data_IF_547121065084
#
_entry.id   IF_547121065084
#
_cell.length_a   1.000
_cell.length_b   1.000
_cell.length_c   1.000
_cell.angle_alpha   90.00
_cell.angle_beta   90.00
_cell.angle_gamma   90.00
#
_symmetry.space_group_name_H-M   'P 1'
#
loop_
_entity.id
_entity.type
_entity.pdbx_description
1 polymer ?
#
# COMPACT_ATOMS: atom_id res chain seq x y z
N UNK A 1 8.59 18.49 -19.56
CA UNK A 1 7.57 18.18 -20.61
C UNK A 1 8.62 18.05 -22.15
N UNK A 2 9.00 17.03 -22.97
CA UNK A 2 9.42 17.49 -24.23
C UNK A 2 8.70 18.15 -25.46
N UNK A 3 9.52 18.63 -26.05
CA UNK A 3 8.88 19.98 -27.14
C UNK A 3 7.69 19.39 -28.10
N UNK A 4 7.79 18.04 -27.92
CA UNK A 4 7.11 17.10 -29.04
C UNK A 4 5.06 17.87 -28.37
N UNK A 5 5.45 17.29 -27.24
CA UNK A 5 4.12 17.81 -25.95
C UNK A 5 3.56 19.02 -25.81
N UNK A 6 4.79 19.58 -25.36
CA UNK A 6 4.31 21.04 -24.91
C UNK A 6 3.52 21.81 -26.28
N UNK A 7 3.74 21.34 -27.69
CA UNK A 7 2.38 22.69 -28.85
C UNK A 7 1.65 21.18 -28.91
N UNK A 8 1.21 20.06 -27.97
CA UNK A 8 -0.06 19.90 -28.12
C UNK A 8 -0.81 19.97 -26.80
N UNK A 9 -0.23 20.22 -26.12
CA UNK A 9 -0.88 20.77 -24.33
C UNK A 9 -1.87 21.94 -24.51
N UNK A 10 -3.20 21.90 -24.54
CA UNK A 10 -4.56 22.88 -24.44
C UNK A 10 -4.62 22.81 -23.03
N UNK A 11 -4.44 22.14 -22.15
CA UNK A 11 -4.74 22.81 -20.33
C UNK A 11 -3.58 22.65 -19.89
N UNK A 12 -2.85 23.65 -18.96
CA UNK A 12 -2.36 23.24 -18.05
C UNK A 12 -1.93 23.63 -16.57
N UNK A 13 -2.59 23.39 -16.08
CA UNK A 13 -2.99 23.67 -14.48
C UNK A 13 -2.24 22.80 -13.20
N UNK A 14 -2.64 23.37 -12.13
CA UNK A 14 -2.06 22.55 -11.08
C UNK A 14 -2.94 20.89 -10.88
N UNK A 15 -3.93 20.72 -11.47
CA UNK A 15 -5.02 19.69 -11.48
C UNK A 15 -5.35 19.06 -12.56
N UNK A 16 -4.49 19.88 -14.04
CA UNK A 16 -5.19 19.26 -15.27
C UNK A 16 -3.98 19.26 -16.37
N UNK A 17 -3.60 18.30 -16.93
CA UNK A 17 -2.80 18.71 -17.91
C UNK A 17 -3.63 17.82 -19.56
N UNK A 18 -4.07 18.52 -20.51
CA UNK A 18 -4.87 18.02 -21.60
C UNK A 18 -4.04 18.28 -22.52
N UNK A 19 -4.17 17.18 -23.55
CA UNK A 19 -3.08 17.46 -24.85
C UNK A 19 -4.03 16.86 -25.84
N UNK A 20 -4.27 17.66 -27.16
CA UNK A 20 -4.79 17.36 -28.37
C UNK A 20 -4.46 15.71 -29.19
N UNK A 21 -5.12 14.96 -29.33
CA UNK A 21 -4.95 13.66 -29.57
C UNK A 21 -4.85 13.81 -31.54
N UNK A 22 -3.59 13.34 -32.19
CA UNK A 22 -3.72 13.25 -33.14
C UNK A 22 -4.76 12.85 -34.11
N UNK A 23 -5.27 13.90 -34.96
CA UNK A 23 -6.27 13.59 -36.01
C UNK A 23 -7.28 13.46 -35.91
N UNK A 24 -8.10 14.21 -36.72
CA UNK A 24 -9.66 14.51 -36.69
C UNK A 24 -10.41 14.65 -35.19
N UNK A 25 -9.99 16.10 -34.85
CA UNK A 25 -11.28 16.44 -34.11
C UNK A 25 -11.50 16.02 -32.54
N UNK A 26 -10.67 17.04 -31.98
CA UNK A 26 -11.16 17.04 -30.28
C UNK A 26 -11.66 15.76 -29.60
N UNK A 27 -10.74 15.08 -29.31
CA UNK A 27 -10.29 13.79 -28.58
C UNK A 27 -9.21 14.63 -27.83
N UNK A 28 -9.10 14.55 -26.65
CA UNK A 28 -8.63 14.97 -25.82
C UNK A 28 -7.98 14.09 -24.71
N UNK A 29 -6.71 13.73 -24.89
CA UNK A 29 -6.00 13.00 -23.92
C UNK A 29 -5.68 13.65 -22.15
N UNK A 30 -6.31 13.68 -21.03
CA UNK A 30 -6.16 14.17 -19.84
C UNK A 30 -5.13 13.14 -19.11
N UNK A 31 -4.69 14.16 -18.07
CA UNK A 31 -4.08 13.71 -16.77
C UNK A 31 -4.12 14.71 -15.71
N UNK A 32 -5.35 13.48 -14.59
CA UNK A 32 -5.94 14.77 -13.84
C UNK A 32 -5.41 14.46 -12.44
N UNK A 33 -5.25 15.24 -11.55
CA UNK A 33 -4.70 15.10 -10.26
C UNK A 33 -5.68 15.13 -9.58
N UNK A 34 -5.80 14.01 -8.87
CA UNK A 34 -7.21 14.28 -7.73
C UNK A 34 -6.49 14.19 -6.50
N UNK A 35 -7.34 14.91 -5.01
CA UNK A 35 -7.46 14.15 -4.01
C UNK A 35 -6.81 12.84 -3.36
N UNK A 36 -6.31 12.54 -2.46
CA UNK A 36 -6.78 11.30 -2.04
C UNK A 36 -7.67 10.69 -1.80
N UNK A 37 -9.31 10.46 -1.95
CA UNK A 37 -10.46 10.12 -1.91
C UNK A 37 -10.66 8.61 -3.61
N UNK A 38 -11.76 8.08 -3.11
CA UNK A 38 -12.09 7.29 -3.91
C UNK A 38 -12.91 8.57 -5.11
N UNK A 39 -12.12 8.44 -6.44
CA UNK A 39 -12.24 8.78 -7.88
C UNK A 39 -13.73 8.62 -8.15
N UNK A 40 -14.54 8.59 -7.88
CA UNK A 40 -15.91 8.33 -8.41
C UNK A 40 -16.15 9.53 -9.41
N UNK A 41 -17.18 8.92 -10.71
CA UNK A 41 -17.43 9.50 -11.69
C UNK A 41 -16.20 9.58 -12.67
N UNK A 42 -15.25 9.23 -12.61
CA UNK A 42 -14.09 9.65 -13.28
C UNK A 42 -13.73 8.15 -13.99
N UNK A 43 -12.93 8.05 -15.53
CA UNK A 43 -12.56 7.14 -16.26
C UNK A 43 -11.39 7.30 -16.78
N UNK A 44 -10.75 5.47 -17.31
CA UNK A 44 -9.42 5.73 -17.45
C UNK A 44 -8.84 5.01 -16.97
N UNK A 45 -7.50 4.89 -17.02
CA UNK A 45 -6.68 4.62 -16.21
C UNK A 45 -6.47 5.57 -14.59
N UNK A 46 -5.93 4.76 -13.17
CA UNK A 46 -5.72 5.33 -12.36
C UNK A 46 -4.45 5.03 -11.53
N UNK A 47 -3.76 6.04 -11.18
CA UNK A 47 -2.19 5.94 -10.62
C UNK A 47 -2.64 6.15 -9.14
N UNK A 48 -2.37 5.52 -8.31
CA UNK A 48 -2.44 5.53 -6.42
C UNK A 48 -0.78 5.80 -6.45
N UNK A 49 -0.41 7.11 -5.63
CA UNK A 49 0.90 7.36 -5.77
C UNK A 49 1.01 7.49 -4.46
N UNK A 50 2.11 6.52 -3.41
CA UNK A 50 2.25 6.81 -1.81
C UNK A 50 0.84 6.04 -1.57
N UNK A 51 0.53 4.93 -2.28
CA UNK A 51 -0.39 4.49 -1.78
C UNK A 51 -0.74 4.09 -0.11
N UNK A 52 0.54 3.33 0.25
CA UNK A 52 0.46 3.06 1.99
C UNK A 52 0.04 4.21 2.82
N UNK A 53 0.78 5.39 2.34
CA UNK A 53 0.54 6.62 3.37
C UNK A 53 -1.09 7.46 3.29
N UNK A 54 -1.99 6.79 2.49
CA UNK A 54 -3.49 7.11 2.80
C UNK A 54 -3.91 6.80 3.85
N UNK A 55 -4.69 7.66 4.45
CA UNK A 55 -5.33 7.87 5.79
C UNK A 55 -6.71 6.76 5.36
N UNK A 56 -7.08 6.72 4.25
CA UNK A 56 -8.19 6.36 4.12
C UNK A 56 -7.91 5.15 3.09
N UNK A 57 -7.07 4.05 2.29
CA UNK A 57 -6.56 3.43 1.95
C UNK A 57 -6.99 2.64 1.07
N UNK A 58 -8.21 1.59 1.91
CA UNK A 58 -8.87 0.66 1.52
C UNK A 58 -10.33 1.20 0.27
N UNK A 59 -10.70 2.80 1.22
CA UNK A 59 -11.88 3.21 0.37
C UNK A 59 -11.35 3.88 -0.88
N UNK A 60 -10.27 4.14 -1.11
CA UNK A 60 -9.41 4.75 -2.35
C UNK A 60 -9.11 3.78 -2.96
N UNK A 61 -8.77 2.80 -2.38
CA UNK A 61 -8.56 1.92 -3.36
C UNK A 61 -9.70 0.83 -3.84
N UNK A 62 -10.69 0.28 -3.04
CA UNK A 62 -12.44 0.19 -3.84
C UNK A 62 -13.15 1.40 -4.67
N UNK A 63 -13.05 2.32 -4.52
CA UNK A 63 -13.29 3.14 -5.25
C UNK A 63 -12.75 3.42 -7.19
N UNK A 64 -11.27 2.99 -6.81
CA UNK A 64 -10.68 3.46 -7.87
C UNK A 64 -10.79 1.90 -8.37
N UNK A 65 -11.10 1.09 -8.30
CA UNK A 65 -11.16 -0.62 -8.94
C UNK A 65 -12.49 -0.04 -9.42
N UNK A 66 -13.27 0.22 -8.70
CA UNK A 66 -14.81 0.68 -9.13
C UNK A 66 -14.51 1.26 -10.57
N UNK A 67 -13.59 2.23 -10.85
CA UNK A 67 -13.43 3.28 -11.85
C UNK A 67 -13.06 2.41 -12.98
N UNK A 68 -11.83 1.43 -12.62
CA UNK A 68 -10.89 1.16 -13.69
C UNK A 68 -12.24 0.21 -14.15
N UNK A 69 -13.06 -0.82 -14.10
CA UNK A 69 -13.93 -1.81 -14.21
C UNK A 69 -14.87 -1.29 -15.25
N UNK A 70 -15.25 0.13 -15.20
CA UNK A 70 -16.35 1.08 -16.23
C UNK A 70 -15.69 1.69 -17.35
N UNK A 71 -14.27 1.52 -17.49
CA UNK A 71 -13.26 2.33 -18.08
C UNK A 71 -12.39 1.56 -19.19
N UNK A 72 -12.57 -0.24 -18.65
CA UNK A 72 -11.43 -0.83 -18.76
C UNK A 72 -10.16 -0.60 -18.53
N UNK A 73 -9.60 0.27 -17.34
CA UNK A 73 -8.53 0.49 -17.29
C UNK A 73 -7.68 -0.08 -16.56
N UNK A 74 -6.76 0.35 -16.44
CA UNK A 74 -5.48 -0.54 -15.53
C UNK A 74 -5.34 0.88 -14.15
N UNK A 75 -4.94 -0.18 -12.92
CA UNK A 75 -4.76 0.17 -11.64
C UNK A 75 -3.59 0.17 -11.75
N UNK A 76 -2.98 1.30 -11.04
CA UNK A 76 -1.22 0.81 -10.61
C UNK A 76 -1.00 1.93 -9.60
N UNK A 77 -0.95 1.27 -8.48
CA UNK A 77 -0.34 1.77 -7.41
C UNK A 77 1.14 1.33 -7.33
N UNK A 78 1.61 2.34 -6.35
CA UNK A 78 2.70 2.76 -6.13
C UNK A 78 3.12 3.00 -4.55
N UNK A 79 4.02 2.93 -3.95
CA UNK A 79 4.30 3.20 -2.47
C UNK A 79 5.72 2.64 -2.00
N UNK A 80 6.99 3.36 -1.36
CA UNK A 80 7.78 2.93 -0.20
C UNK A 80 6.86 2.25 0.95
N UNK A 81 6.84 1.28 1.72
CA UNK A 81 5.81 0.63 2.46
C UNK A 81 5.72 1.92 3.65
N UNK A 82 4.64 0.97 4.46
CA UNK A 82 4.19 1.50 5.96
C UNK A 82 4.09 1.07 6.90
N UNK A 83 5.08 -0.09 7.49
CA UNK A 83 4.59 -1.09 8.48
C UNK A 83 3.71 -1.98 7.99
N UNK A 84 3.69 -3.20 8.31
CA UNK A 84 2.68 -4.67 7.94
C UNK A 84 0.89 -4.29 7.97
N UNK A 85 0.62 -3.48 7.38
CA UNK A 85 -0.58 -2.75 7.38
C UNK A 85 -1.17 -2.25 5.76
N UNK A 86 -2.50 -2.10 5.91
CA UNK A 86 -3.63 -1.63 4.96
C UNK A 86 -3.33 -1.99 3.71
N UNK A 87 -4.05 -1.74 2.68
CA UNK A 87 -3.94 -2.49 1.79
C UNK A 87 -3.02 -2.47 0.49
N UNK A 88 -2.04 -1.70 0.43
CA UNK A 88 -1.07 -2.22 0.22
C UNK A 88 0.31 -3.09 0.16
N UNK A 89 0.11 -3.54 2.11
CA UNK A 89 0.85 -4.60 2.52
C UNK A 89 -0.15 -5.34 2.06
N UNK A 90 -1.11 -5.22 2.00
CA UNK A 90 -2.17 -6.81 1.74
C UNK A 90 -1.70 -7.37 0.69
N UNK A 91 -1.71 -6.39 -0.82
CA UNK A 91 -1.82 -6.87 -2.11
C UNK A 91 -0.22 -7.30 -2.00
N UNK A 92 1.00 -6.52 -1.62
CA UNK A 92 1.94 -6.82 -1.81
C UNK A 92 2.90 -8.11 -0.94
N UNK A 93 2.22 -8.69 0.17
CA UNK A 93 2.35 -9.77 0.83
C UNK A 93 1.75 -10.69 0.60
N UNK A 94 0.41 -10.82 0.33
CA UNK A 94 -0.18 -11.97 0.73
C UNK A 94 -0.72 -12.46 1.39
N UNK A 95 -0.36 -12.23 2.60
CA UNK A 95 -1.04 -13.05 3.76
C UNK A 95 -2.12 -13.06 4.53
N UNK A 96 -2.71 -11.74 4.64
CA UNK A 96 -4.41 -12.36 4.69
C UNK A 96 -5.37 -13.04 3.64
N UNK A 97 -4.53 -12.09 2.66
CA UNK A 97 -5.81 -12.26 0.99
C UNK A 97 -4.85 -12.70 0.04
N UNK A 98 -5.78 -13.50 -0.79
CA UNK A 98 -4.98 -13.53 -2.37
C UNK A 98 -5.24 -12.44 -3.27
N UNK A 99 -4.33 -12.25 -3.73
CA UNK A 99 -4.72 -10.67 -5.15
C UNK A 99 -4.18 -11.71 -6.40
N UNK A 100 -4.96 -12.37 -6.81
CA UNK A 100 -4.41 -13.21 -8.26
C UNK A 100 -3.92 -12.27 -9.56
N UNK A 101 -4.78 -11.03 -9.48
CA UNK A 101 -4.91 -9.98 -10.75
C UNK A 101 -3.87 -9.30 -10.56
N UNK A 102 -2.76 -8.90 -9.51
CA UNK A 102 -2.09 -7.57 -9.38
C UNK A 102 -0.53 -8.52 -10.00
N UNK A 103 0.07 -7.89 -10.48
CA UNK A 103 1.49 -8.15 -11.02
C UNK A 103 2.06 -6.96 -9.66
N UNK A 104 3.05 -7.41 -9.45
CA UNK A 104 4.02 -6.96 -8.79
C UNK A 104 5.65 -6.29 -8.72
N UNK A 105 5.86 -5.56 -8.47
CA UNK A 105 7.13 -5.07 -8.67
C UNK A 105 7.98 -4.46 -7.38
N UNK A 106 9.19 -5.21 -6.98
CA UNK A 106 9.64 -4.65 -6.26
C UNK A 106 10.76 -4.04 -6.49
N UNK A 107 11.67 -2.55 -6.37
CA UNK A 107 12.53 -1.88 -6.99
C UNK A 107 13.30 -0.91 -5.76
N UNK A 108 14.14 -2.18 -4.88
CA UNK A 108 15.15 -1.00 -4.01
C UNK A 108 16.10 -0.53 -4.89
N UNK A 109 16.51 0.43 -3.68
CA UNK A 109 17.65 1.09 -4.46
C UNK A 109 18.87 0.86 -5.16
N UNK A 110 19.31 -0.71 -4.92
CA UNK A 110 20.42 -1.18 -5.54
C UNK A 110 19.94 -1.56 -6.96
N UNK A 111 18.78 -1.55 -7.68
CA UNK A 111 18.01 -1.60 -9.18
C UNK A 111 18.30 -0.54 -9.80
N UNK A 112 18.58 0.84 -8.70
CA UNK A 112 18.52 2.31 -8.85
C UNK A 112 19.70 2.96 -9.58
N UNK A 113 20.09 2.99 -10.87
CA UNK A 113 21.54 3.33 -11.10
C UNK A 113 21.74 4.57 -10.49
N UNK A 114 20.83 5.86 -10.01
CA UNK A 114 20.89 6.75 -9.27
C UNK A 114 21.83 6.77 -7.99
N UNK A 115 21.33 5.53 -7.60
CA UNK A 115 21.43 4.66 -6.25
C UNK A 115 22.35 4.37 -5.90
N UNK A 116 23.05 3.13 -6.63
CA UNK A 116 23.82 1.78 -7.17
C UNK A 116 25.27 2.45 -8.08
N UNK A 117 26.36 1.89 -7.34
CA UNK A 117 27.62 2.21 -8.39
C UNK A 117 27.73 0.93 -9.62
N UNK A 118 27.15 -0.19 -9.29
CA UNK A 118 27.02 -1.39 -10.24
C UNK A 118 25.44 -2.16 -10.04
N UNK A 119 24.24 -1.28 -10.61
CA UNK A 119 23.02 -2.45 -10.63
C UNK A 119 23.32 -3.54 -11.22
N UNK A 120 23.95 -4.26 -12.58
CA UNK A 120 24.24 -5.80 -12.66
C UNK A 120 24.35 -6.50 -12.25
N UNK A 121 25.51 -6.53 -10.70
CA UNK A 121 25.95 -7.17 -10.44
C UNK A 121 25.78 -7.06 -8.88
N UNK A 122 25.26 -5.76 -8.57
CA UNK A 122 24.39 -5.18 -6.90
C UNK A 122 22.74 -6.21 -7.37
N UNK A 123 21.98 -6.43 -8.09
CA UNK A 123 21.12 -7.02 -8.62
C UNK A 123 21.08 -8.78 -8.31
N UNK A 124 22.33 -9.03 -8.36
CA UNK A 124 22.75 -11.18 -8.31
C UNK A 124 23.49 -10.74 -6.49
N UNK A 125 24.15 -9.98 -6.13
CA UNK A 125 24.92 -10.50 -4.92
C UNK A 125 23.59 -9.52 -3.76
N UNK A 126 23.10 -8.60 -3.92
CA UNK A 126 22.69 -7.32 -2.99
C UNK A 126 21.88 -8.13 -1.94
N UNK A 127 20.53 -8.89 -2.60
CA UNK A 127 19.78 -9.75 -1.95
C UNK A 127 20.12 -10.49 -0.45
N UNK A 128 21.39 -11.36 -0.80
CA UNK A 128 21.81 -12.06 -0.05
C UNK A 128 22.58 -11.39 1.41
N UNK A 129 22.69 -10.19 1.25
CA UNK A 129 23.67 -9.13 1.92
C UNK A 129 22.95 -8.36 2.99
N UNK A 130 23.58 -8.03 4.58
CA UNK A 130 23.25 -7.32 5.17
C UNK A 130 22.76 -6.03 4.52
N UNK A 131 21.79 -5.04 5.09
CA UNK A 131 21.98 -3.71 4.45
C UNK A 131 23.28 -3.23 4.62
N UNK A 132 23.77 -2.84 5.82
CA UNK A 132 25.63 -2.17 5.58
C UNK A 132 26.39 -2.69 4.74
N UNK A 133 26.70 -4.12 4.59
CA UNK A 133 27.26 -4.46 3.57
C UNK A 133 26.76 -4.17 2.23
N UNK A 134 25.97 -4.27 1.61
CA UNK A 134 25.47 -3.70 0.45
C UNK A 134 25.58 -1.85 0.05
N UNK A 135 25.16 -1.64 1.75
CA UNK A 135 25.75 -0.07 0.79
C UNK A 135 26.29 0.61 0.54
N UNK A 136 27.92 -0.47 1.48
CA UNK A 136 29.31 -0.08 1.42
C UNK A 136 29.93 -0.75 0.15
N UNK A 137 28.96 -1.97 -0.49
CA UNK A 137 29.74 -2.58 -1.56
C UNK A 137 29.17 -2.06 -3.09
N UNK A 138 28.05 -1.38 -2.69
CA UNK A 138 27.22 -0.93 -3.83
C UNK A 138 26.57 0.43 -3.91
N UNK A 139 25.82 1.18 -2.64
CA UNK A 139 25.83 2.50 -2.61
C UNK A 139 27.13 3.67 -3.09
N UNK A 140 26.12 4.43 -3.62
CA UNK A 140 26.15 5.90 -4.07
C UNK A 140 26.20 6.78 -2.70
N UNK A 141 26.93 7.63 -2.68
CA UNK A 141 27.36 8.94 -1.46
C UNK A 141 26.53 9.08 -0.39
N UNK A 142 24.67 9.59 -1.78
CA UNK A 142 23.78 9.73 -1.04
C UNK A 142 23.20 8.88 -0.25
N UNK A 143 23.39 7.48 -0.81
CA UNK A 143 22.90 6.21 -0.10
C UNK A 143 23.38 6.57 1.10
N UNK A 144 24.74 6.72 1.18
CA UNK A 144 25.82 5.74 2.56
C UNK A 144 25.09 7.34 3.45
N UNK A 145 25.03 8.52 3.29
CA UNK A 145 24.80 9.35 3.43
C UNK A 145 23.17 9.15 4.26
N UNK A 146 22.23 9.03 3.41
CA UNK A 146 20.64 8.24 4.21
C UNK A 146 21.34 7.33 5.21
N UNK A 147 22.07 6.34 5.07
CA UNK A 147 22.17 5.20 6.34
C UNK A 147 22.87 5.80 7.34
N UNK A 148 23.63 6.74 7.17
CA UNK A 148 24.06 7.37 8.63
C UNK A 148 23.02 7.94 9.04
N UNK A 149 21.88 8.31 8.69
CA UNK A 149 21.08 9.65 9.08
C UNK A 149 19.84 9.00 9.23
N UNK A 150 19.31 8.10 9.32
CA UNK A 150 18.28 7.29 9.42
C UNK A 150 18.18 6.13 10.02
N UNK A 151 17.11 5.47 11.22
CA UNK A 151 17.21 4.01 11.62
C UNK A 151 17.14 3.51 11.06
N UNK A 152 17.73 2.06 11.18
CA UNK A 152 17.48 1.34 10.12
C UNK A 152 16.48 0.36 9.68
N UNK A 153 15.80 0.48 10.28
CA UNK A 153 14.32 0.07 10.02
C UNK A 153 13.61 1.04 8.88
N UNK A 154 13.99 2.73 9.12
CA UNK A 154 13.38 3.13 8.26
C UNK A 154 14.28 3.64 7.20
N UNK A 155 15.39 3.34 7.16
CA UNK A 155 15.84 2.95 5.85
C UNK A 155 16.12 1.63 4.88
N UNK A 156 15.50 0.46 5.83
CA UNK A 156 15.03 -0.69 4.81
C UNK A 156 13.86 -0.44 4.46
N UNK A 157 12.82 0.62 4.89
CA UNK A 157 11.25 0.82 5.00
C UNK A 157 11.55 1.45 3.40
N UNK A 158 12.34 2.47 3.65
CA UNK A 158 12.34 3.65 2.58
C UNK A 158 13.50 3.55 1.05
N UNK A 159 14.16 2.70 1.28
CA UNK A 159 15.19 2.60 0.68
C UNK A 159 14.97 1.06 -0.16
N UNK A 160 15.02 0.03 0.88
CA UNK A 160 14.84 -1.08 0.01
C UNK A 160 13.78 -1.96 0.07
N UNK A 161 12.66 -1.61 0.32
CA UNK A 161 11.23 -1.60 -0.09
C UNK A 161 10.68 -2.80 1.40
N UNK A 162 11.48 -2.71 1.93
CA UNK A 162 11.10 -3.47 3.62
C UNK A 162 9.72 -3.29 4.16
N UNK A 163 8.81 -4.20 4.54
CA UNK A 163 7.50 -3.74 5.32
C UNK A 163 8.62 -4.35 6.78
N UNK A 164 8.41 -3.37 7.31
CA UNK A 164 9.32 -3.52 8.86
C UNK A 164 8.30 -3.39 9.54
N UNK A 165 8.12 -4.16 10.80
CA UNK A 165 7.07 -3.78 11.88
C UNK A 165 6.97 -2.50 12.79
N UNK A 166 6.47 -1.59 12.62
CA UNK A 166 6.73 -0.47 13.74
C UNK A 166 6.85 -0.68 14.97
N UNK A 167 8.34 -0.72 15.18
CA UNK A 167 9.08 -0.96 16.56
C UNK A 167 8.26 -0.39 18.08
N UNK A 168 7.57 0.64 17.92
CA UNK A 168 6.26 1.13 18.71
C UNK A 168 5.30 0.79 18.89
N UNK A 169 4.67 -0.56 17.83
CA UNK A 169 3.43 -0.99 17.90
C UNK A 169 3.48 -2.04 19.29
N UNK A 170 2.50 -1.70 20.02
CA UNK A 170 2.34 -2.69 21.52
C UNK A 170 1.78 -3.83 21.27
N UNK A 171 1.23 -3.97 20.25
CA UNK A 171 0.94 -5.78 19.65
C UNK A 171 1.53 -5.47 18.19
N UNK A 172 3.12 -6.12 18.44
CA UNK A 172 4.08 -6.24 16.83
C UNK A 172 2.76 -7.47 16.04
N UNK A 173 2.77 -7.16 14.60
CA UNK A 173 2.07 -8.61 13.83
C UNK A 173 2.45 -9.97 14.17
N UNK A 174 3.20 -10.13 14.65
CA UNK A 174 3.95 -11.58 14.63
C UNK A 174 3.30 -12.19 15.92
N UNK A 175 2.49 -11.13 16.71
CA UNK A 175 1.68 -11.60 18.12
C UNK A 175 0.02 -11.53 17.47
N UNK A 176 -0.26 -10.50 16.26
CA UNK A 176 -1.23 -10.72 16.17
C UNK A 176 -1.87 -12.20 15.15
N UNK A 177 -0.72 -12.31 13.94
CA UNK A 177 -1.43 -13.69 13.00
C UNK A 177 -1.52 -14.37 14.00
N UNK A 178 -1.00 -15.40 14.79
CA UNK A 178 -1.87 -16.57 15.60
C UNK A 178 -3.37 -16.83 15.77
N UNK A 179 -3.45 -15.22 15.96
CA UNK A 179 -4.68 -14.95 16.95
C UNK A 179 -5.89 -14.86 16.27
N UNK A 180 -5.18 -14.90 14.82
CA UNK A 180 -6.14 -14.45 13.53
C UNK A 180 -7.36 -15.49 12.81
N UNK A 181 -8.12 -15.77 12.71
CA UNK A 181 -8.97 -17.04 12.19
C UNK A 181 -9.79 -16.46 10.98
N UNK A 182 -9.64 -17.00 9.62
CA UNK A 182 -10.31 -16.54 9.12
C UNK A 182 -11.78 -17.06 8.61
N UNK A 183 -11.96 -17.77 9.30
CA UNK A 183 -13.43 -18.84 9.54
C UNK A 183 -14.58 -17.32 10.41
N UNK A 184 -13.88 -16.41 11.43
CA UNK A 184 -14.23 -15.48 12.30
C UNK A 184 -15.36 -14.78 11.45
N UNK A 185 -16.78 -14.84 11.58
CA UNK A 185 -17.46 -14.07 11.01
C UNK A 185 -18.19 -13.09 12.21
N UNK A 186 -18.10 -11.72 11.86
CA UNK A 186 -18.83 -10.75 12.63
C UNK A 186 -20.29 -11.15 12.74
N UNK A 187 -20.95 -11.49 13.83
CA UNK A 187 -22.22 -11.96 13.60
C UNK A 187 -22.75 -10.71 13.29
N UNK A 188 -23.90 -10.23 12.73
CA UNK A 188 -25.14 -8.92 12.47
C UNK A 188 -26.12 -8.84 13.53
N UNK A 189 -26.61 -10.31 14.42
CA UNK A 189 -27.47 -10.12 15.29
C UNK A 189 -26.66 -10.97 16.08
N UNK A 190 -27.38 -10.72 17.35
CA UNK A 190 -27.25 -11.78 18.55
C UNK A 190 -27.87 -13.22 18.41
N UNK A 191 -29.13 -13.16 17.65
CA UNK A 191 -29.71 -14.42 17.39
C UNK A 191 -29.05 -15.36 16.71
N UNK A 192 -28.10 -14.84 15.58
CA UNK A 192 -27.59 -15.90 15.24
C UNK A 192 -26.10 -16.84 15.78
N UNK A 193 -25.93 -16.07 17.03
CA UNK A 193 -24.69 -16.63 17.63
C UNK A 193 -25.35 -18.41 18.56
N UNK A 194 -24.43 -19.28 18.23
CA UNK A 194 -24.58 -20.54 19.05
C UNK A 194 -25.00 -20.37 20.71
N UNK A 195 -25.93 -21.10 21.11
CA UNK A 195 -25.92 -21.19 22.39
C UNK A 195 -24.52 -21.42 23.03
N UNK A 196 -24.04 -20.76 24.31
CA UNK A 196 -22.92 -21.04 24.98
C UNK A 196 -23.25 -22.43 25.77
N UNK A 197 -22.40 -23.06 25.60
CA UNK A 197 -21.54 -24.31 26.35
C UNK A 197 -20.67 -23.65 28.03
N UNK A 198 -20.42 -22.83 27.41
CA UNK A 198 -19.27 -22.67 28.66
C UNK A 198 -19.82 -21.09 29.36
N UNK A 199 -18.48 -20.37 29.86
CA UNK A 199 -18.71 -18.95 30.44
C UNK A 199 -18.89 -18.06 29.16
N UNK A 200 -19.34 -17.14 29.37
CA UNK A 200 -18.79 -15.94 28.44
C UNK A 200 -18.06 -14.79 28.78
N UNK A 201 -17.35 -14.26 28.45
CA UNK A 201 -16.63 -12.68 28.92
C UNK A 201 -16.99 -11.73 27.64
N UNK A 202 -17.10 -10.59 28.06
CA UNK A 202 -17.52 -9.73 27.04
C UNK A 202 -16.26 -8.51 27.13
N UNK A 203 -15.74 -7.92 25.86
CA UNK A 203 -14.74 -7.36 25.63
C UNK A 203 -15.66 -5.62 24.73
N UNK A 204 -15.73 -4.80 25.59
CA UNK A 204 -16.34 -3.54 24.75
C UNK A 204 -15.39 -2.78 24.65
N UNK A 205 -15.56 -1.99 23.62
CA UNK A 205 -14.65 -1.39 22.92
C UNK A 205 -16.06 0.13 22.60
N UNK A 206 -16.13 1.18 23.73
CA UNK A 206 -16.68 2.25 23.17
C UNK A 206 -16.01 3.53 21.89
N UNK A 207 -16.91 3.00 20.57
CA UNK A 207 -16.29 4.07 20.02
C UNK A 207 -16.52 5.68 19.78
N UNK A 208 -16.02 6.47 19.42
CA UNK A 208 -16.12 8.05 19.80
C UNK A 208 -16.83 8.49 18.00
N UNK A 209 -16.73 8.98 17.68
CA UNK A 209 -17.55 10.30 17.04
C UNK A 209 -17.14 9.40 15.71
N UNK A 210 -15.97 9.45 15.21
CA UNK A 210 -15.76 8.34 13.79
C UNK A 210 -15.48 7.18 13.91
N UNK A 211 -15.56 6.33 15.34
CA UNK A 211 -15.26 4.91 15.50
C UNK A 211 -16.47 4.45 15.59
N UNK A 212 -16.80 3.18 15.10
CA UNK A 212 -18.02 1.78 15.60
C UNK A 212 -17.42 1.69 17.50
N UNK A 213 -18.43 1.47 17.77
CA UNK A 213 -18.02 0.69 19.09
C UNK A 213 -18.68 -0.76 18.72
N UNK A 214 -17.58 -1.47 19.18
CA UNK A 214 -17.38 -2.74 19.19
C UNK A 214 -17.20 -3.93 20.09
N UNK A 215 -18.30 -5.05 20.35
CA UNK A 215 -18.36 -5.95 21.03
C UNK A 215 -18.03 -7.15 20.81
N UNK A 216 -16.68 -7.47 21.29
CA UNK A 216 -16.53 -9.08 21.18
C UNK A 216 -16.73 -9.80 22.62
N UNK A 217 -17.35 -11.02 22.05
CA UNK A 217 -17.60 -12.18 22.96
C UNK A 217 -16.54 -13.39 23.20
N UNK A 218 -16.49 -14.07 24.15
CA UNK A 218 -15.52 -14.88 23.93
C UNK A 218 -16.25 -15.86 25.02
N UNK A 219 -16.21 -17.07 24.91
CA UNK A 219 -16.47 -18.13 25.41
C UNK A 219 -15.46 -19.33 26.21
N UNK A 220 -15.74 -19.28 27.47
CA UNK A 220 -14.58 -20.33 28.44
C UNK A 220 -14.97 -21.48 28.05
N UNK A 221 -14.11 -22.36 27.28
CA UNK A 221 -14.95 -23.96 27.24
C UNK A 221 -13.50 -24.33 28.29
N UNK A 222 -13.46 -24.28 29.21
CA UNK A 222 -12.71 -24.92 29.90
C UNK A 222 -11.23 -24.95 30.10
N UNK A 223 -10.43 -23.62 29.77
CA UNK A 223 -9.41 -22.85 30.52
C UNK A 223 -8.39 -22.99 28.93
N UNK A 224 -9.25 -23.11 27.86
CA UNK A 224 -8.22 -22.49 26.23
C UNK A 224 -9.26 -21.59 25.74
#
# INVERSE_FOLDING_TARGET
LPLAYQKRLVVDSKTELAFESNGSGRRLSRILSVPSKPPRGKKGDCYLDELAHYVNDREVYTGSTALILRSRGQLTGCSTPLGRRGIFWEIACEELRKYPHHTRQDVPWWLCSFFCTDVKRAAIEAPAMPTEERVAAFGRQQVIEQLDSLPLDDFQQEFEGRFVDESYSFFPYELILPCTDADLALADDFTDLPFPEGRLVAGFDVGRTRDRSELALFEDVGGR
#
